data_IF_570463384108
#
_entry.id   IF_570463384108
#
_cell.length_a   1.000
_cell.length_b   1.000
_cell.length_c   1.000
_cell.angle_alpha   90.00
_cell.angle_beta   90.00
_cell.angle_gamma   90.00
#
_symmetry.space_group_name_H-M   'P 1'
#
loop_
_entity.id
_entity.type
_entity.pdbx_description
1 polymer ?
#
# COMPACT_ATOMS: atom_id res chain seq x y z
N UNK A 1 6.84 18.75 -4.58
CA UNK A 1 8.21 18.22 -4.00
C UNK A 1 8.04 16.85 -5.00
N UNK A 2 9.52 16.38 -5.77
CA UNK A 2 9.37 14.83 -6.27
C UNK A 2 10.32 14.15 -5.12
N UNK A 3 9.72 13.05 -4.74
CA UNK A 3 10.37 12.34 -3.55
C UNK A 3 11.53 11.81 -4.33
N UNK A 4 12.36 11.64 -3.51
CA UNK A 4 14.11 11.08 -3.66
C UNK A 4 13.70 9.48 -3.96
N UNK A 5 12.84 9.04 -3.51
CA UNK A 5 12.72 7.13 -3.02
C UNK A 5 10.94 7.24 -3.38
N UNK A 6 10.49 5.80 -4.08
CA UNK A 6 9.43 5.39 -4.37
C UNK A 6 9.55 4.12 -4.26
N UNK A 7 8.84 3.77 -3.13
CA UNK A 7 8.96 2.09 -2.88
C UNK A 7 7.22 1.90 -3.29
N UNK A 8 7.31 0.72 -3.76
CA UNK A 8 6.22 -0.13 -4.70
C UNK A 8 5.97 -1.21 -4.12
N UNK A 9 5.07 -1.57 -3.65
CA UNK A 9 4.74 -2.93 -3.34
C UNK A 9 3.39 -3.79 -4.23
N UNK A 10 2.93 -4.68 -4.55
CA UNK A 10 1.89 -5.28 -4.97
C UNK A 10 1.41 -6.45 -3.89
N UNK A 11 0.09 -6.33 -3.54
CA UNK A 11 -0.43 -6.86 -2.37
C UNK A 11 -1.59 -7.80 -2.80
N UNK A 12 -2.01 -8.73 -3.01
CA UNK A 12 -3.10 -10.08 -2.59
C UNK A 12 -3.18 -10.61 -1.43
N UNK A 13 -4.39 -10.35 -1.13
CA UNK A 13 -4.81 -11.41 0.32
C UNK A 13 -3.72 -11.63 1.43
N UNK A 14 -3.21 -10.43 2.01
CA UNK A 14 -2.20 -10.17 3.01
C UNK A 14 -2.98 -9.86 4.39
N UNK A 15 -3.93 -9.63 4.58
CA UNK A 15 -4.40 -9.17 6.01
C UNK A 15 -3.83 -9.53 7.30
N UNK A 16 -3.31 -10.82 7.27
CA UNK A 16 -3.01 -10.96 8.74
C UNK A 16 -0.94 -10.35 8.64
N UNK A 17 -0.38 -9.65 7.56
CA UNK A 17 0.71 -9.05 7.41
C UNK A 17 1.08 -7.66 7.03
N UNK A 18 0.15 -7.46 6.30
CA UNK A 18 0.00 -6.07 5.73
C UNK A 18 0.06 -4.92 6.17
N UNK A 19 -0.36 -5.01 7.34
CA UNK A 19 -0.04 -3.87 8.89
C UNK A 19 0.77 -3.47 8.93
N UNK A 20 1.90 -4.91 9.55
CA UNK A 20 3.22 -5.12 10.09
C UNK A 20 4.09 -4.67 8.70
N UNK A 21 4.52 -4.89 7.63
CA UNK A 21 4.97 -4.42 6.66
C UNK A 21 5.07 -2.69 6.28
N UNK A 22 3.41 -2.45 6.32
CA UNK A 22 3.60 -1.32 5.77
C UNK A 22 4.23 -0.24 6.94
N UNK A 23 3.97 -0.81 8.03
CA UNK A 23 5.05 0.19 9.47
C UNK A 23 5.98 0.01 8.93
N UNK A 24 6.57 -1.55 8.75
CA UNK A 24 8.21 -1.38 8.82
C UNK A 24 8.32 -0.24 7.63
N UNK A 25 7.57 -0.22 6.82
CA UNK A 25 7.98 0.41 5.70
C UNK A 25 8.21 2.29 6.06
N UNK A 26 7.06 2.66 6.81
CA UNK A 26 7.12 3.62 7.13
C UNK A 26 8.05 4.34 8.42
N UNK A 27 8.38 3.62 9.52
CA UNK A 27 8.99 3.63 10.23
C UNK A 27 10.69 3.33 10.24
N UNK A 28 11.17 4.36 9.12
CA UNK A 28 12.36 4.13 8.49
C UNK A 28 13.12 5.57 8.92
N UNK A 29 14.27 5.69 8.93
CA UNK A 29 15.28 7.13 9.20
C UNK A 29 15.19 7.96 8.10
N UNK A 30 15.02 7.55 7.04
CA UNK A 30 14.90 8.15 5.88
C UNK A 30 13.62 8.40 5.46
N UNK A 31 12.88 9.84 5.48
CA UNK A 31 11.32 10.14 5.53
C UNK A 31 11.09 11.00 3.81
N UNK A 32 11.78 11.20 3.06
CA UNK A 32 11.80 11.86 1.72
C UNK A 32 11.43 10.84 0.58
N UNK A 33 10.69 9.76 1.37
CA UNK A 33 9.91 8.90 -0.61
C UNK A 33 8.60 9.32 -0.34
N UNK A 34 8.01 8.68 -1.26
CA UNK A 34 6.42 7.62 -1.46
C UNK A 34 6.69 6.37 -1.09
N UNK A 35 5.45 5.94 -0.81
CA UNK A 35 4.91 4.43 -0.83
C UNK A 35 3.79 4.29 -1.37
N UNK A 36 3.56 3.56 -2.88
CA UNK A 36 2.52 3.00 -3.49
C UNK A 36 2.44 1.67 -3.36
N UNK A 37 1.29 1.38 -2.72
CA UNK A 37 0.98 0.46 -2.92
C UNK A 37 0.07 -0.19 -3.56
N UNK A 38 0.14 -1.44 -4.36
CA UNK A 38 -1.33 -1.53 -5.13
C UNK A 38 -1.71 -3.25 -4.77
N UNK A 39 -2.99 -2.87 -4.72
CA UNK A 39 -4.08 -3.89 -4.78
C UNK A 39 -4.47 -4.34 -5.29
N UNK A 40 -3.87 -6.07 -5.93
CA UNK A 40 -4.75 -6.90 -7.15
C UNK A 40 -5.43 -7.60 -6.60
N UNK A 41 -6.46 -6.64 -6.32
CA UNK A 41 -8.00 -7.42 -6.04
C UNK A 41 -8.17 -8.33 -4.73
N UNK A 42 -7.30 -7.91 -4.06
CA UNK A 42 -7.74 -8.87 -2.61
C UNK A 42 -9.16 -8.69 -2.19
N UNK A 43 -9.71 -10.23 -1.63
CA UNK A 43 -11.13 -10.18 -1.36
C UNK A 43 -10.98 -10.58 0.49
N UNK A 44 -9.67 -10.61 0.91
CA UNK A 44 -9.96 -10.50 1.92
C UNK A 44 -9.92 -8.85 3.07
N UNK A 45 -9.38 -8.37 4.51
CA UNK A 45 -9.35 -7.40 4.51
C UNK A 45 -8.63 -6.51 4.52
N UNK A 46 -7.68 -7.19 3.72
CA UNK A 46 -6.22 -6.12 3.03
C UNK A 46 -6.53 -5.07 2.79
N UNK A 47 -7.71 -5.04 1.62
CA UNK A 47 -8.40 -3.68 1.11
C UNK A 47 -8.49 -2.26 2.11
N UNK A 48 -9.72 -3.38 3.30
CA UNK A 48 -9.61 -2.45 4.72
C UNK A 48 -8.69 -1.92 5.74
N UNK A 49 -7.61 -2.63 5.45
CA UNK A 49 -6.41 -2.32 6.29
C UNK A 49 -5.72 -1.36 5.83
N UNK A 50 -5.50 -1.43 4.34
CA UNK A 50 -4.91 -0.67 3.39
C UNK A 50 -5.63 1.29 3.63
N UNK A 51 -6.86 1.54 3.66
CA UNK A 51 -7.88 2.23 3.27
C UNK A 51 -7.22 2.97 4.76
N UNK A 52 -7.23 2.52 6.00
CA UNK A 52 -6.97 2.52 7.11
C UNK A 52 -6.03 3.39 7.10
N UNK A 53 -4.69 2.59 6.59
CA UNK A 53 -3.48 3.49 7.02
C UNK A 53 -3.35 4.48 6.22
N UNK A 54 -3.81 4.45 4.79
CA UNK A 54 -3.23 5.20 3.61
C UNK A 54 -4.45 7.16 4.38
N UNK A 55 -5.22 6.97 5.01
CA UNK A 55 -5.81 8.03 5.55
C UNK A 55 -4.93 8.43 7.10
N UNK A 56 -4.30 7.65 7.50
CA UNK A 56 -3.17 8.17 8.46
C UNK A 56 -2.01 8.58 7.92
N UNK A 57 -1.13 7.84 6.84
CA UNK A 57 -0.24 8.55 6.34
C UNK A 57 -0.33 8.78 4.66
N UNK A 58 -0.15 10.41 4.83
CA UNK A 58 0.07 11.23 3.59
C UNK A 58 1.08 10.31 2.50
N UNK A 59 2.32 9.62 2.83
CA UNK A 59 3.44 9.26 1.99
C UNK A 59 2.82 7.80 1.47
N UNK A 60 1.18 7.17 2.08
CA UNK A 60 1.05 5.86 1.40
C UNK A 60 0.01 6.88 -0.09
N UNK A 61 0.45 6.11 -1.44
CA UNK A 61 -0.62 5.94 -2.51
C UNK A 61 -1.14 4.35 -2.41
N UNK A 62 -2.28 4.44 -2.51
CA UNK A 62 -3.09 3.29 -2.63
C UNK A 62 -3.70 2.82 -3.53
N UNK A 63 -3.58 2.13 -4.81
CA UNK A 63 -4.01 1.90 -5.80
C UNK A 63 -4.78 0.43 -6.05
N UNK A 64 -6.15 0.30 -5.99
CA UNK A 64 -6.52 -0.97 -6.30
C UNK A 64 -6.91 -1.11 -7.91
N UNK A 65 -6.66 -2.07 -8.32
CA UNK A 65 -7.08 -2.75 -9.51
C UNK A 65 -8.36 -3.65 -9.41
N UNK A 66 -8.92 -3.37 -9.94
CA UNK A 66 -10.36 -3.99 -10.61
C UNK A 66 -9.66 -4.86 -11.73
N UNK A 67 -10.23 -6.41 -11.63
CA UNK A 67 -10.17 -7.69 -12.76
C UNK A 67 -10.57 -6.73 -13.36
N UNK A 68 -9.66 -6.54 -14.90
CA UNK A 68 -10.28 -6.70 -16.04
C UNK A 68 -11.16 -7.60 -16.75
N UNK A 69 -12.28 -7.22 -16.50
CA UNK A 69 -13.17 -8.79 -17.36
C UNK A 69 -12.67 -8.83 -19.07
N UNK A 70 -12.13 -9.45 -18.73
CA UNK A 70 -11.64 -10.83 -20.46
C UNK A 70 -13.15 -11.06 -20.56
N UNK A 71 -13.37 -10.47 -21.93
CA UNK A 71 -14.75 -10.83 -22.49
C UNK A 71 -14.36 -12.10 -23.27
#
# INVERSE_FOLDING_TARGET
MNPKISVITTVFNCESYIEQSVRSILDQTFHDFEYIIINDGSTDRTSEILNRLSSLDKRIKLTDRKKTQEE
#
